data_IF_282925360296
#
_entry.id   IF_282925360296
#
_cell.length_a   1.000
_cell.length_b   1.000
_cell.length_c   1.000
_cell.angle_alpha   90.00
_cell.angle_beta   90.00
_cell.angle_gamma   90.00
#
_symmetry.space_group_name_H-M   'P 1'
#
loop_
_entity.id
_entity.type
_entity.pdbx_description
1 polymer ?
#
# COMPACT_ATOMS: atom_id res chain seq x y z
N UNK A 1 -4.95 29.39 -20.55
CA UNK A 1 -3.97 28.94 -19.16
C UNK A 1 -4.79 28.39 -18.20
N UNK A 2 -3.69 27.37 -17.47
CA UNK A 2 -4.53 26.80 -16.05
C UNK A 2 -4.45 27.61 -14.89
N UNK A 3 -5.47 27.79 -14.26
CA UNK A 3 -4.62 29.16 -13.50
C UNK A 3 -3.95 28.78 -12.70
N UNK A 4 -3.63 29.48 -12.01
CA UNK A 4 -2.34 29.20 -11.48
C UNK A 4 -2.15 28.69 -9.85
N UNK A 5 -2.28 26.72 -9.92
CA UNK A 5 -2.11 26.52 -8.70
C UNK A 5 -1.37 26.29 -8.00
N UNK A 6 -2.01 26.69 -6.84
CA UNK A 6 -1.15 26.28 -5.10
C UNK A 6 -0.17 25.56 -5.30
N UNK A 7 1.04 25.53 -5.09
CA UNK A 7 2.47 24.92 -5.34
C UNK A 7 2.11 23.40 -4.63
N UNK A 8 1.36 23.08 -3.70
CA UNK A 8 0.85 21.84 -3.18
C UNK A 8 -0.61 21.53 -3.38
N UNK A 9 -1.13 21.34 -4.64
CA UNK A 9 -2.25 21.16 -5.29
C UNK A 9 -2.37 19.93 -5.85
N UNK A 10 -3.00 19.18 -5.83
CA UNK A 10 -2.67 17.54 -6.72
C UNK A 10 -4.53 17.24 -7.46
N UNK A 11 -4.37 17.15 -8.58
CA UNK A 11 -5.10 16.69 -9.25
C UNK A 11 -4.81 15.34 -9.69
N UNK A 12 -5.99 14.63 -8.61
CA UNK A 12 -6.28 13.18 -8.73
C UNK A 12 -7.66 12.74 -9.68
N UNK A 13 -6.55 11.70 -10.56
CA UNK A 13 -7.77 10.92 -10.71
C UNK A 13 -7.63 9.31 -11.04
N UNK A 14 -8.87 8.86 -10.28
CA UNK A 14 -8.71 7.27 -9.89
C UNK A 14 -9.09 6.46 -10.80
N UNK A 15 -8.85 5.31 -11.10
CA UNK A 15 -9.18 3.89 -11.86
C UNK A 15 -9.09 2.49 -11.35
N UNK A 16 -10.46 2.25 -11.67
CA UNK A 16 -10.62 0.86 -11.17
C UNK A 16 -10.78 -0.04 -12.17
N UNK A 17 -9.58 -1.21 -12.52
CA UNK A 17 -9.49 -1.63 -13.99
C UNK A 17 -9.64 -2.90 -13.47
N UNK A 18 -11.04 -3.47 -13.88
CA UNK A 18 -11.38 -4.90 -13.44
C UNK A 18 -11.01 -6.15 -14.26
N UNK A 19 -9.73 -6.49 -14.38
CA UNK A 19 -8.94 -7.22 -14.88
C UNK A 19 -9.31 -9.23 -14.78
N UNK A 20 -9.55 -10.02 -15.88
CA UNK A 20 -9.64 -10.93 -15.87
C UNK A 20 -8.51 -12.06 -17.16
N UNK A 21 -8.70 -12.68 -16.36
CA UNK A 21 -6.75 -13.62 -16.33
C UNK A 21 -7.46 -14.82 -17.39
N UNK A 22 -7.14 -14.59 -18.49
CA UNK A 22 -7.64 -16.58 -19.66
C UNK A 22 -6.68 -17.45 -19.60
N UNK A 23 -5.92 -17.75 -18.21
CA UNK A 23 -4.59 -18.87 -18.40
C UNK A 23 -4.65 -19.37 -16.88
N UNK A 24 -5.07 -20.85 -16.90
CA UNK A 24 -5.11 -21.42 -15.46
C UNK A 24 -4.69 -20.14 -14.03
N UNK A 25 -5.02 -20.26 -12.95
CA UNK A 25 -4.26 -19.34 -11.94
C UNK A 25 -4.58 -19.87 -10.97
N UNK A 26 -4.18 -20.19 -9.53
CA UNK A 26 -4.05 -20.39 -8.36
C UNK A 26 -5.65 -19.05 -7.42
N UNK A 27 -6.22 -19.70 -6.45
CA UNK A 27 -6.95 -18.86 -5.97
C UNK A 27 -6.75 -19.23 -4.37
N UNK A 28 -6.26 -18.39 -3.59
CA UNK A 28 -6.61 -18.79 -2.24
C UNK A 28 -7.63 -18.18 -1.65
N UNK A 29 -8.40 -19.12 -0.37
CA UNK A 29 -10.13 -19.21 -0.68
C UNK A 29 -10.12 -18.01 0.84
N UNK A 30 -9.20 -17.60 1.59
CA UNK A 30 -9.14 -16.88 2.36
C UNK A 30 -9.08 -15.22 2.27
N UNK A 31 -8.29 -14.94 0.69
CA UNK A 31 -7.94 -13.98 -0.06
C UNK A 31 -9.02 -13.75 -1.24
N UNK A 32 -9.95 -14.71 -1.05
CA UNK A 32 -11.07 -14.85 -2.02
C UNK A 32 -12.46 -13.97 -1.04
N UNK A 33 -12.07 -15.08 0.08
CA UNK A 33 -13.28 -14.40 0.90
C UNK A 33 -13.49 -13.04 1.89
N UNK A 34 -12.04 -12.56 1.86
CA UNK A 34 -11.62 -10.89 1.74
C UNK A 34 -12.03 -10.19 0.91
N UNK A 35 -12.03 -10.37 -0.15
CA UNK A 35 -11.85 -9.15 -1.46
C UNK A 35 -14.04 -9.41 -1.54
N UNK A 36 -14.75 -10.43 -1.39
CA UNK A 36 -15.88 -10.80 -1.47
C UNK A 36 -16.65 -9.61 0.09
N UNK A 37 -15.54 -10.12 1.07
CA UNK A 37 -16.50 -9.08 2.14
C UNK A 37 -16.36 -7.60 2.24
N UNK A 38 -15.40 -7.32 1.11
CA UNK A 38 -14.77 -5.78 0.53
C UNK A 38 -15.53 -5.19 -0.48
N UNK A 39 -16.86 -6.17 -0.88
CA UNK A 39 -17.43 -5.55 -1.93
C UNK A 39 -17.17 -5.86 -3.28
N UNK A 40 -15.45 -6.50 -3.34
CA UNK A 40 -15.51 -6.99 -4.65
C UNK A 40 -16.15 -7.76 -5.41
N UNK A 41 -16.48 -7.36 -6.91
CA UNK A 41 -17.81 -8.39 -7.72
C UNK A 41 -17.39 -8.88 -9.07
N UNK A 42 -16.99 -10.47 -7.93
CA UNK A 42 -16.15 -11.32 -9.12
C UNK A 42 -17.54 -11.54 -10.30
N UNK A 43 -18.53 -11.66 -10.17
CA UNK A 43 -19.36 -11.84 -11.34
C UNK A 43 -19.32 -10.51 -12.34
N UNK A 44 -18.58 -9.93 -12.00
CA UNK A 44 -18.42 -8.06 -12.98
C UNK A 44 -17.09 -8.99 -13.46
N UNK A 45 -16.28 -9.14 -12.63
CA UNK A 45 -15.12 -10.10 -13.16
C UNK A 45 -15.08 -10.95 -14.17
N UNK A 46 -16.04 -12.06 -13.89
CA UNK A 46 -16.04 -13.11 -14.97
C UNK A 46 -16.65 -12.61 -16.51
N UNK A 47 -17.72 -11.55 -16.24
CA UNK A 47 -18.77 -11.13 -17.14
C UNK A 47 -18.05 -10.27 -17.83
N UNK A 48 -17.39 -9.12 -17.58
CA UNK A 48 -17.24 -8.27 -18.09
C UNK A 48 -15.36 -7.53 -17.67
N UNK A 49 -14.58 -8.80 -16.98
CA UNK A 49 -13.08 -8.11 -16.96
C UNK A 49 -12.66 -7.81 -17.99
N UNK A 50 -11.42 -7.18 -18.43
CA UNK A 50 -10.63 -6.96 -19.21
C UNK A 50 -10.16 -8.34 -19.49
N UNK A 51 -9.92 -8.80 -20.57
CA UNK A 51 -9.19 -10.18 -20.95
C UNK A 51 -7.61 -10.10 -20.55
N UNK A 52 -6.76 -10.88 -20.35
CA UNK A 52 -5.31 -10.65 -20.38
C UNK A 52 -4.61 -12.03 -20.17
N UNK A 53 -3.52 -11.83 -20.78
CA UNK A 53 -2.37 -13.42 -20.76
C UNK A 53 -0.97 -12.97 -20.11
N UNK A 54 -0.73 -13.81 -19.05
CA UNK A 54 0.60 -13.76 -18.45
C UNK A 54 1.99 -13.89 -19.71
N UNK A 55 3.16 -13.49 -19.12
CA UNK A 55 4.13 -14.04 -19.18
C UNK A 55 4.69 -13.06 -20.92
N UNK A 56 5.36 -13.62 -21.83
CA UNK A 56 5.85 -12.73 -23.02
C UNK A 56 4.93 -12.47 -24.03
N UNK A 57 4.75 -11.89 -24.90
CA UNK A 57 3.82 -10.87 -25.80
C UNK A 57 3.68 -12.55 -27.12
N UNK A 58 2.79 -12.55 -27.09
CA UNK A 58 1.94 -13.85 -28.39
C UNK A 58 2.54 -12.84 -29.68
N UNK A 59 3.07 -13.70 -30.45
CA UNK A 59 2.92 -13.10 -31.87
C UNK A 59 2.11 -12.29 -32.37
N UNK A 60 0.85 -12.09 -32.45
CA UNK A 60 -0.15 -11.30 -32.33
C UNK A 60 -0.80 -10.14 -31.78
N UNK A 61 -0.33 -9.89 -31.07
CA UNK A 61 -1.09 -9.11 -29.43
C UNK A 61 -0.15 -7.76 -29.79
N UNK A 62 0.58 -7.50 -30.57
CA UNK A 62 1.33 -5.87 -30.92
C UNK A 62 0.06 -4.95 -31.61
N UNK A 63 -0.88 -6.03 -31.97
CA UNK A 63 -2.17 -4.86 -32.51
C UNK A 63 -3.46 -4.64 -31.72
N UNK A 64 -3.27 -5.38 -30.48
CA UNK A 64 -4.68 -5.23 -29.37
C UNK A 64 -4.58 -4.38 -28.29
N UNK A 65 -5.49 -2.95 -28.68
CA UNK A 65 -5.20 -2.17 -27.40
C UNK A 65 -6.19 -3.10 -26.12
N UNK A 66 -4.66 -3.28 -25.52
CA UNK A 66 -5.30 -3.92 -24.09
C UNK A 66 -4.45 -3.06 -22.73
N UNK A 67 -4.43 -4.06 -21.73
CA UNK A 67 -4.09 -3.67 -20.45
C UNK A 67 -2.63 -3.57 -20.51
N UNK A 68 -1.72 -4.31 -21.57
CA UNK A 68 -0.57 -4.22 -21.58
C UNK A 68 0.31 -2.76 -22.21
N UNK A 69 -0.74 -2.78 -23.47
CA UNK A 69 -0.60 -1.49 -24.11
C UNK A 69 -0.36 -0.40 -22.91
N UNK A 70 -1.56 -0.03 -22.04
CA UNK A 70 -1.59 0.68 -20.83
C UNK A 70 -0.23 0.51 -20.10
N UNK A 71 0.21 -0.27 -19.36
CA UNK A 71 1.07 -0.41 -18.83
C UNK A 71 2.59 -0.27 -19.23
N UNK A 72 2.33 -0.65 -21.09
CA UNK A 72 3.64 0.02 -21.40
C UNK A 72 3.43 1.67 -21.66
N UNK A 73 2.23 2.40 -22.04
CA UNK A 73 2.58 3.84 -21.61
C UNK A 73 2.88 4.33 -20.36
N UNK A 74 2.58 4.01 -19.11
CA UNK A 74 3.21 3.89 -17.88
C UNK A 74 4.27 3.94 -17.75
N UNK A 75 5.24 2.83 -18.06
CA UNK A 75 6.22 2.79 -19.14
C UNK A 75 7.07 4.32 -19.29
N UNK A 76 6.41 4.48 -20.74
CA UNK A 76 6.68 5.69 -21.50
C UNK A 76 6.82 7.11 -20.58
N UNK A 77 5.70 7.26 -20.05
CA UNK A 77 5.50 8.13 -18.80
C UNK A 77 6.75 8.40 -18.50
N UNK A 78 7.79 7.67 -17.94
CA UNK A 78 8.79 7.81 -17.24
C UNK A 78 8.42 8.56 -16.00
N UNK A 79 7.18 8.77 -15.34
CA UNK A 79 7.40 9.17 -14.05
C UNK A 79 7.52 8.60 -13.03
N UNK A 80 7.26 8.57 -11.52
CA UNK A 80 7.41 8.19 -10.69
C UNK A 80 6.54 6.56 -10.16
N UNK A 81 6.65 6.02 -9.97
CA UNK A 81 5.99 4.63 -9.53
C UNK A 81 6.07 5.05 -8.03
N UNK A 82 5.09 4.47 -7.65
CA UNK A 82 4.35 5.07 -6.04
C UNK A 82 3.28 3.78 -5.86
N UNK A 83 4.06 3.12 -4.76
CA UNK A 83 3.21 1.66 -4.16
C UNK A 83 3.34 2.08 -2.68
N UNK A 84 2.55 0.39 -2.17
CA UNK A 84 2.77 0.83 -0.79
C UNK A 84 2.61 -0.98 -0.53
N UNK A 85 4.28 -1.15 0.10
CA UNK A 85 4.39 -2.50 0.90
C UNK A 85 4.46 -3.33 -1.45
N UNK A 86 5.09 -2.82 -1.81
CA UNK A 86 4.81 -3.07 -3.89
C UNK A 86 5.78 -4.68 -4.14
N UNK A 87 6.10 -5.01 -3.34
CA UNK A 87 7.07 -5.94 -4.19
C UNK A 87 6.22 -7.42 -4.90
N UNK A 88 4.72 -7.52 -4.06
CA UNK A 88 4.04 -8.58 -4.77
C UNK A 88 3.46 -7.43 -6.16
N UNK A 89 3.06 -6.41 -5.58
CA UNK A 89 2.45 -5.65 -6.57
C UNK A 89 3.22 -5.45 -8.53
N UNK A 90 4.93 -5.16 -7.96
CA UNK A 90 5.77 -5.32 -9.09
C UNK A 90 5.90 -6.58 -9.79
N UNK A 91 5.74 -7.73 -9.04
CA UNK A 91 5.73 -9.21 -9.71
C UNK A 91 4.87 -9.23 -10.29
N UNK A 92 3.54 -9.05 -10.06
CA UNK A 92 2.26 -9.11 -10.80
C UNK A 92 2.25 -8.24 -11.97
N UNK A 93 2.86 -7.25 -12.00
CA UNK A 93 2.24 -6.12 -12.43
C UNK A 93 3.39 -6.62 -14.43
N UNK A 94 4.74 -7.09 -13.61
CA UNK A 94 5.70 -7.67 -15.01
C UNK A 94 5.56 -8.49 -14.92
N UNK A 95 4.86 -9.92 -14.57
CA UNK A 95 4.21 -11.44 -15.32
C UNK A 95 2.93 -11.23 -15.74
N UNK A 96 1.84 -10.07 -15.73
CA UNK A 96 0.80 -10.35 -16.40
C UNK A 96 0.79 -9.32 -17.54
N UNK A 97 1.49 -8.27 -17.51
CA UNK A 97 1.67 -6.91 -18.19
C UNK A 97 2.80 -6.63 -19.17
N UNK A 98 3.92 -6.99 -18.83
CA UNK A 98 5.30 -7.20 -19.28
C UNK A 98 6.03 -8.49 -19.88
N UNK A 99 6.33 -9.05 -19.19
CA UNK A 99 6.75 -10.64 -19.70
C UNK A 99 7.06 -11.50 -19.02
N UNK A 100 7.61 -12.92 -19.00
CA UNK A 100 7.48 -13.79 -18.15
C UNK A 100 8.90 -13.53 -17.41
N UNK A 101 8.35 -13.71 -15.85
CA UNK A 101 9.85 -13.06 -14.52
C UNK A 101 10.99 -13.96 -14.78
N UNK A 102 12.24 -13.00 -14.58
CA UNK A 102 13.76 -13.30 -15.44
C UNK A 102 13.68 -14.54 -13.83
N UNK A 103 14.76 -15.53 -14.25
CA UNK A 103 15.08 -15.95 -13.05
C UNK A 103 15.57 -15.97 -12.07
N UNK A 104 16.30 -14.42 -11.84
CA UNK A 104 17.07 -13.95 -11.16
C UNK A 104 16.65 -12.82 -10.49
N UNK A 105 16.22 -12.79 -8.94
CA UNK A 105 16.41 -11.40 -8.46
C UNK A 105 17.30 -10.04 -8.98
N UNK A 106 18.52 -10.23 -9.07
CA UNK A 106 18.93 -9.03 -9.85
C UNK A 106 19.15 -8.73 -11.18
N UNK A 107 18.41 -10.28 -12.26
CA UNK A 107 17.98 -9.14 -13.17
C UNK A 107 16.27 -8.64 -13.51
N UNK A 108 15.40 -9.14 -11.75
CA UNK A 108 14.71 -8.57 -12.42
C UNK A 108 14.16 -6.92 -11.77
N UNK A 109 14.92 -6.58 -10.76
CA UNK A 109 15.77 -5.24 -10.09
C UNK A 109 16.54 -4.31 -11.46
N UNK A 110 17.24 -5.14 -12.36
CA UNK A 110 18.11 -4.20 -13.32
C UNK A 110 16.59 -4.21 -14.36
N UNK A 111 16.27 -4.85 -15.03
CA UNK A 111 14.67 -4.84 -15.75
C UNK A 111 13.72 -3.47 -15.19
N UNK A 112 13.61 -3.38 -13.78
CA UNK A 112 12.72 -2.79 -12.99
C UNK A 112 13.44 -1.12 -12.56
N UNK A 113 14.45 -1.34 -12.70
CA UNK A 113 15.45 0.03 -12.76
C UNK A 113 15.65 0.96 -14.06
N UNK A 114 15.41 -0.04 -14.94
CA UNK A 114 15.34 0.75 -16.09
C UNK A 114 14.19 1.20 -16.42
N UNK A 115 13.23 0.08 -16.37
CA UNK A 115 11.39 0.65 -17.07
C UNK A 115 11.13 1.69 -16.31
N UNK A 116 11.22 2.26 -14.87
CA UNK A 116 10.85 3.36 -13.63
C UNK A 116 12.61 4.58 -13.69
N UNK A 117 12.96 5.26 -14.74
CA UNK A 117 13.99 5.52 -14.56
C UNK A 117 14.26 6.81 -13.70
N UNK A 118 12.34 7.44 -13.50
CA UNK A 118 12.27 8.46 -12.00
C UNK A 118 12.25 7.83 -11.10
N UNK A 119 12.17 6.35 -11.07
CA UNK A 119 12.39 6.11 -9.53
C UNK A 119 11.03 5.15 -9.35
N UNK A 120 11.36 4.14 -8.21
CA UNK A 120 10.07 3.22 -7.21
C UNK A 120 10.35 3.59 -6.04
N UNK A 121 9.11 4.14 -5.40
CA UNK A 121 8.43 4.17 -4.09
C UNK A 121 7.93 3.84 -3.42
N UNK A 122 8.24 3.64 -2.14
CA UNK A 122 7.17 2.45 -1.22
C UNK A 122 7.03 3.14 -0.07
N UNK A 123 5.93 3.65 0.19
CA UNK A 123 5.11 4.57 0.79
C UNK A 123 4.92 3.63 2.22
N UNK A 124 5.19 2.39 2.21
CA UNK A 124 5.44 1.51 3.89
C UNK A 124 6.83 2.47 4.11
N UNK A 125 7.60 1.97 3.57
CA UNK A 125 9.11 2.13 3.52
C UNK A 125 8.97 4.00 4.03
N UNK A 126 8.62 4.66 3.19
CA UNK A 126 8.92 6.26 3.61
C UNK A 126 8.12 6.46 5.15
N UNK A 127 6.95 5.58 5.28
CA UNK A 127 6.27 6.16 6.48
C UNK A 127 6.98 5.29 7.71
N UNK A 128 8.07 4.44 7.90
CA UNK A 128 8.52 3.53 8.73
C UNK A 128 9.75 3.90 9.16
N UNK A 129 10.54 4.97 7.58
CA UNK A 129 12.13 5.12 7.79
C UNK A 129 12.12 6.81 7.30
N UNK A 130 11.56 7.73 6.82
CA UNK A 130 10.96 8.83 6.65
C UNK A 130 10.48 9.50 7.71
N UNK A 131 9.18 9.03 7.61
CA UNK A 131 7.72 10.05 8.67
C UNK A 131 8.14 9.27 9.78
N UNK A 132 8.83 8.21 10.18
CA UNK A 132 8.97 7.32 11.40
C UNK A 132 7.63 7.49 12.12
N UNK A 133 6.34 7.05 11.53
CA UNK A 133 4.94 6.55 11.80
C UNK A 133 5.47 4.87 12.84
N UNK A 134 4.46 5.34 13.92
CA UNK A 134 4.45 4.18 14.71
C UNK A 134 3.75 2.75 14.12
N UNK A 135 2.74 3.31 13.23
CA UNK A 135 2.37 2.12 12.31
C UNK A 135 2.81 2.28 10.96
N UNK A 136 2.91 1.16 10.12
CA UNK A 136 3.14 1.66 8.54
C UNK A 136 2.26 1.27 7.44
N UNK A 137 1.01 0.30 7.96
CA UNK A 137 0.09 0.10 7.16
C UNK A 137 -0.78 1.00 6.32
N UNK A 138 -1.22 0.92 4.65
CA UNK A 138 -1.82 1.82 4.25
C UNK A 138 -2.77 2.79 5.23
N UNK A 139 -3.98 2.27 5.50
CA UNK A 139 -5.09 3.18 6.49
C UNK A 139 -4.51 3.65 7.56
N UNK A 140 -3.76 3.33 8.08
CA UNK A 140 -3.25 4.62 9.95
C UNK A 140 -1.92 5.35 8.43
N UNK A 141 -1.35 5.20 7.66
CA UNK A 141 -0.05 6.19 7.21
C UNK A 141 -1.13 7.06 6.49
N UNK A 142 -1.84 6.59 5.79
CA UNK A 142 -3.16 7.77 5.46
C UNK A 142 -3.90 8.20 6.57
N UNK A 143 -4.36 8.19 7.02
CA UNK A 143 -5.56 9.14 7.99
C UNK A 143 -4.11 9.59 9.20
N UNK A 144 -2.96 9.39 9.39
CA UNK A 144 -2.06 9.95 10.13
C UNK A 144 -2.20 11.37 9.32
N UNK A 145 -1.51 11.21 7.84
CA UNK A 145 -0.91 12.35 7.07
C UNK A 145 -2.52 13.17 6.88
N UNK A 146 -3.82 12.62 6.56
CA UNK A 146 -4.86 13.40 6.44
C UNK A 146 -5.15 14.12 8.02
N UNK A 147 -4.69 13.39 8.95
CA UNK A 147 -5.22 14.79 9.96
C UNK A 147 -4.13 15.59 10.74
N UNK A 148 -2.46 15.14 10.17
CA UNK A 148 -1.96 16.48 10.49
C UNK A 148 -1.94 17.30 9.31
N UNK A 149 -2.16 16.77 7.73
CA UNK A 149 -2.87 18.02 7.23
C UNK A 149 -3.67 18.73 7.80
N UNK A 150 -4.62 18.34 8.25
CA UNK A 150 -5.91 19.52 8.55
C UNK A 150 -5.08 20.63 9.65
N UNK A 151 -4.45 19.69 10.39
CA UNK A 151 -4.00 20.42 11.91
C UNK A 151 -3.24 21.78 10.99
N UNK A 152 -2.36 21.65 9.80
CA UNK A 152 -1.70 22.41 9.25
C UNK A 152 -2.35 23.27 8.84
N UNK A 153 -3.82 23.10 7.90
CA UNK A 153 -4.51 24.18 7.21
C UNK A 153 -5.83 24.75 8.16
N UNK A 154 -5.64 24.39 9.26
CA UNK A 154 -6.34 25.10 10.38
C UNK A 154 -5.72 25.81 10.70
N UNK A 155 -4.33 25.60 11.13
CA UNK A 155 -3.18 26.64 11.53
C UNK A 155 -2.68 27.86 10.05
N UNK A 156 -3.63 27.71 9.31
CA UNK A 156 -2.79 28.42 8.23
C UNK A 156 -1.64 28.17 7.37
N UNK A 157 -0.74 26.96 8.02
CA UNK A 157 0.53 26.73 7.31
C UNK A 157 0.43 25.88 6.22
N UNK A 158 1.02 25.73 5.48
CA UNK A 158 1.93 25.00 4.24
C UNK A 158 1.02 24.02 4.05
N UNK A 159 0.32 23.26 3.32
CA UNK A 159 -0.54 21.94 3.30
C UNK A 159 -1.49 21.79 2.24
N UNK A 160 -0.96 20.28 2.26
CA UNK A 160 -1.69 19.47 0.74
C UNK A 160 -3.18 19.90 0.48
N UNK A 161 -3.67 19.91 -0.78
CA UNK A 161 -5.11 19.93 -1.76
C UNK A 161 -4.93 19.12 -2.41
N UNK A 162 -6.13 18.40 -2.44
CA UNK A 162 -6.17 17.37 -3.71
C UNK A 162 -7.60 18.26 -4.42
N UNK A 163 -7.58 17.88 -5.74
CA UNK A 163 -9.07 18.46 -7.01
C UNK A 163 -8.75 17.23 -7.47
N UNK A 164 -10.38 17.14 -7.80
CA UNK A 164 -10.44 15.99 -8.63
C UNK A 164 -11.36 16.17 -9.97
N UNK A 165 -11.22 15.71 -11.49
CA UNK A 165 -11.72 15.72 -12.24
C UNK A 165 -13.16 16.04 -12.23
N UNK A 166 -13.86 16.91 -13.13
CA UNK A 166 -15.47 17.09 -13.30
C UNK A 166 -15.63 16.43 -14.72
N UNK A 167 -16.55 15.17 -14.83
CA UNK A 167 -16.88 14.08 -16.20
C UNK A 167 -17.82 14.55 -16.23
N UNK A 168 -18.23 14.52 -17.88
CA UNK A 168 -19.07 14.84 -18.11
C UNK A 168 -20.15 14.07 -18.11
N UNK A 169 -21.77 14.21 -18.76
CA UNK A 169 -22.70 13.32 -18.10
C UNK A 169 -22.66 12.02 -18.47
N UNK A 170 -22.38 12.25 -20.04
CA UNK A 170 -22.14 10.28 -20.54
C UNK A 170 -21.24 9.13 -20.09
N UNK A 171 -20.38 10.05 -19.28
CA UNK A 171 -19.62 8.76 -18.74
C UNK A 171 -19.98 8.35 -17.38
N UNK A 172 -20.66 9.15 -16.84
CA UNK A 172 -21.43 9.10 -15.11
C UNK A 172 -21.27 7.95 -14.91
N UNK A 173 -22.03 7.10 -15.63
CA UNK A 173 -22.57 5.41 -15.51
C UNK A 173 -21.18 4.84 -15.18
N UNK A 174 -20.01 4.80 -15.03
CA UNK A 174 -18.27 4.76 -15.10
C UNK A 174 -17.63 5.07 -13.64
N UNK A 175 -18.43 6.20 -13.13
CA UNK A 175 -17.57 6.72 -12.05
C UNK A 175 -18.81 6.57 -10.80
N UNK A 176 -18.14 6.13 -9.86
CA UNK A 176 -18.20 5.69 -8.14
C UNK A 176 -18.00 7.40 -7.36
N UNK A 177 -18.75 7.86 -7.15
CA UNK A 177 -18.69 8.76 -6.20
C UNK A 177 -18.58 8.04 -4.76
N UNK A 178 -17.60 8.72 -4.29
CA UNK A 178 -17.81 8.16 -2.98
C UNK A 178 -16.79 9.35 -1.58
N UNK A 179 -17.19 9.24 -0.30
CA UNK A 179 -17.10 10.38 0.02
C UNK A 179 -15.35 10.21 0.67
N UNK A 180 -14.32 11.26 0.91
CA UNK A 180 -13.25 10.82 1.33
C UNK A 180 -13.28 10.81 2.52
N UNK A 181 -14.24 11.17 3.20
CA UNK A 181 -14.46 11.52 4.93
C UNK A 181 -14.95 10.44 4.90
N UNK A 182 -13.41 9.65 5.69
CA UNK A 182 -13.45 8.28 6.59
C UNK A 182 -14.43 8.75 8.09
N UNK A 183 -15.21 8.13 7.95
CA UNK A 183 -16.90 9.39 8.87
C UNK A 183 -15.62 9.38 10.09
N UNK A 184 -16.05 10.59 10.31
CA UNK A 184 -15.88 11.16 11.76
C UNK A 184 -16.99 10.40 12.60
N UNK A 185 -16.72 9.48 13.20
CA UNK A 185 -17.82 8.12 13.93
C UNK A 185 -17.80 9.39 14.99
N UNK A 186 -19.07 10.05 15.08
CA UNK A 186 -18.85 11.36 16.30
C UNK A 186 -18.22 10.86 17.38
N UNK A 187 -17.70 11.38 18.22
CA UNK A 187 -16.93 11.76 19.11
C UNK A 187 -17.95 11.88 20.29
N UNK A 188 -18.73 10.95 20.76
CA UNK A 188 -19.59 10.50 21.62
C UNK A 188 -18.70 10.94 22.75
N UNK A 189 -18.46 11.55 23.43
CA UNK A 189 -17.91 12.47 24.42
C UNK A 189 -18.53 12.07 25.41
N UNK A 190 -18.82 10.54 25.57
CA UNK A 190 -19.67 10.13 26.69
C UNK A 190 -18.57 9.59 27.41
N UNK A 191 -18.83 9.81 28.63
CA UNK A 191 -17.55 8.96 29.44
C UNK A 191 -18.44 7.52 30.07
N UNK A 192 -17.81 6.68 29.14
CA UNK A 192 -18.46 5.11 29.06
C UNK A 192 -17.30 4.33 28.51
N UNK A 193 -16.78 3.27 29.55
CA UNK A 193 -16.30 2.36 29.25
C UNK A 193 -15.07 1.73 27.83
N UNK A 194 -14.38 2.94 27.84
CA UNK A 194 -13.19 3.24 26.46
C UNK A 194 -12.78 1.65 26.80
N UNK A 195 -12.95 0.71 25.81
CA UNK A 195 -12.84 -0.37 25.10
C UNK A 195 -10.71 0.07 24.47
N UNK A 196 -10.35 -0.99 25.33
CA UNK A 196 -8.63 -0.72 24.90
C UNK A 196 -8.43 -1.06 23.24
N UNK A 197 -7.63 -0.31 22.64
CA UNK A 197 -7.21 -0.28 21.50
C UNK A 197 -6.51 -2.19 21.22
N UNK A 198 -6.96 -2.55 20.40
CA UNK A 198 -6.00 -4.01 20.19
C UNK A 198 -4.56 -4.06 19.86
N UNK A 199 -3.75 -4.46 20.40
CA UNK A 199 -1.87 -3.83 20.18
C UNK A 199 -1.75 -4.80 18.88
N UNK A 200 -2.52 -5.68 18.79
CA UNK A 200 -1.64 -6.68 17.36
C UNK A 200 -2.14 -5.67 16.32
N UNK A 201 -3.66 -5.03 16.28
CA UNK A 201 -4.24 -4.47 15.16
C UNK A 201 -3.50 -3.46 15.40
N UNK A 202 -3.20 -2.03 15.86
CA UNK A 202 -2.85 -1.57 15.98
C UNK A 202 -1.40 -1.09 15.92
N UNK A 203 -0.78 -2.31 15.74
CA UNK A 203 0.91 -2.26 15.41
C UNK A 203 0.74 -3.11 13.56
N UNK A 204 -0.09 -3.91 13.30
CA UNK A 204 0.18 -4.29 12.44
C UNK A 204 -1.17 -4.08 10.92
N UNK A 205 -1.98 -3.44 11.48
CA UNK A 205 -3.08 -3.51 10.60
C UNK A 205 -4.15 -4.52 10.64
N UNK A 206 -3.88 -6.25 11.17
CA UNK A 206 -4.00 -7.21 11.16
C UNK A 206 -4.50 -7.82 12.78
N UNK A 207 -5.17 -8.53 12.60
CA UNK A 207 -5.59 -9.36 14.08
C UNK A 207 -6.34 -10.73 14.12
N UNK A 208 -5.96 -11.67 14.09
CA UNK A 208 -6.46 -13.03 13.95
C UNK A 208 -7.78 -13.49 14.49
N UNK A 209 -8.13 -12.44 15.51
CA UNK A 209 -9.75 -12.22 16.24
C UNK A 209 -10.61 -11.55 15.23
N UNK A 210 -9.91 -10.97 13.72
CA UNK A 210 -10.88 -10.01 13.35
C UNK A 210 -11.86 -9.32 14.35
N UNK A 211 -13.33 -9.60 13.63
CA UNK A 211 -14.10 -8.32 13.49
C UNK A 211 -14.83 -9.02 15.17
N UNK A 212 -14.06 -10.42 15.88
CA UNK A 212 -14.74 -10.89 16.55
C UNK A 212 -14.00 -10.42 17.99
N UNK A 213 -12.53 -9.51 17.98
CA UNK A 213 -11.94 -9.02 18.32
C UNK A 213 -12.88 -8.13 19.75
N UNK A 214 -12.28 -8.18 21.19
CA UNK A 214 -12.90 -7.77 22.31
C UNK A 214 -12.64 -6.20 21.83
N UNK A 215 -11.46 -5.83 21.80
CA UNK A 215 -10.59 -4.55 22.25
C UNK A 215 -10.87 -4.08 20.39
N UNK A 216 -10.81 -2.65 20.67
CA UNK A 216 -11.01 -1.92 19.71
C UNK A 216 -9.78 -1.48 18.43
N UNK A 217 -10.29 -1.86 16.92
CA UNK A 217 -9.17 -1.59 16.18
C UNK A 217 -9.81 -0.61 15.54
N UNK A 218 -10.05 0.41 15.74
CA UNK A 218 -10.72 1.98 15.53
C UNK A 218 -9.16 2.78 15.22
N UNK A 219 -9.20 2.98 13.87
CA UNK A 219 -7.69 3.76 13.57
C UNK A 219 -7.23 5.00 14.15
N UNK A 220 -8.65 5.71 14.30
CA UNK A 220 -8.48 7.29 15.01
C UNK A 220 -7.73 7.48 16.12
N UNK A 221 -8.68 6.45 16.93
CA UNK A 221 -8.22 5.99 18.51
C UNK A 221 -6.86 5.39 18.62
N UNK A 222 -6.14 4.98 17.82
CA UNK A 222 -5.01 4.03 17.95
C UNK A 222 -4.14 5.10 17.49
N UNK A 223 -4.46 6.53 16.81
CA UNK A 223 -3.35 7.43 16.50
C UNK A 223 -3.54 8.59 17.47
N UNK A 224 -4.91 8.51 18.31
CA UNK A 224 -4.79 9.73 19.47
C UNK A 224 -3.78 8.43 20.60
N UNK A 225 -4.08 7.99 20.31
CA UNK A 225 -2.98 6.81 21.47
C UNK A 225 -0.99 7.35 21.33
N UNK A 226 -1.55 6.83 20.27
CA UNK A 226 0.23 7.04 19.89
C UNK A 226 0.73 8.29 19.86
N UNK A 227 -0.10 9.63 19.08
CA UNK A 227 -0.09 10.85 19.50
C UNK A 227 0.43 11.33 20.77
N UNK A 228 -0.48 11.12 22.07
CA UNK A 228 -0.36 11.09 23.18
C UNK A 228 0.81 10.41 23.55
N UNK A 229 0.98 9.40 23.03
CA UNK A 229 2.64 8.99 23.50
C UNK A 229 3.85 8.88 22.97
N UNK A 230 3.53 9.34 21.75
CA UNK A 230 4.83 10.74 21.19
C UNK A 230 5.13 11.59 22.17
N UNK A 231 3.70 12.76 22.39
CA UNK A 231 4.20 14.06 23.16
C UNK A 231 4.63 13.73 24.71
N UNK A 232 4.07 12.57 25.61
CA UNK A 232 4.99 12.57 26.61
C UNK A 232 6.52 12.20 26.45
N UNK A 233 6.99 11.36 25.29
CA UNK A 233 8.13 10.82 25.01
C UNK A 233 8.90 12.27 24.58
N UNK A 234 8.66 12.97 23.69
CA UNK A 234 9.16 14.76 23.34
C UNK A 234 9.36 15.22 24.64
N UNK A 235 8.19 15.25 25.73
CA UNK A 235 8.41 16.19 26.99
C UNK A 235 9.44 15.17 28.02
N UNK A 236 9.32 14.62 28.27
CA UNK A 236 10.23 13.57 28.52
C UNK A 236 11.98 13.88 28.36
N UNK A 237 11.83 13.70 26.90
CA UNK A 237 13.28 14.20 26.45
C UNK A 237 13.98 15.57 26.69
N UNK A 238 12.84 16.37 26.48
CA UNK A 238 13.31 17.88 26.89
C UNK A 238 13.63 18.32 27.98
N UNK A 239 12.83 17.30 28.63
CA UNK A 239 13.15 17.50 30.54
C UNK A 239 15.10 16.98 30.56
N UNK A 240 14.62 15.51 30.12
CA UNK A 240 16.26 14.58 30.37
C UNK A 240 17.24 15.67 29.58
N UNK A 241 17.38 16.37 28.59
CA UNK A 241 18.43 17.33 27.68
C UNK A 241 18.15 18.80 28.49
N UNK A 242 17.12 19.43 29.21
CA UNK A 242 17.55 20.12 30.07
C UNK A 242 18.57 20.15 31.42
N UNK A 243 18.01 18.78 32.38
CA UNK A 243 18.49 18.58 33.35
C UNK A 243 20.01 18.01 33.20
N UNK A 244 20.58 17.68 32.03
CA UNK A 244 21.91 17.33 31.29
C UNK A 244 22.24 18.73 31.07
N UNK A 245 21.96 19.48 30.39
CA UNK A 245 22.47 21.31 30.48
C UNK A 245 22.61 21.74 31.56
N UNK A 246 21.42 21.39 32.70
CA UNK A 246 22.18 22.20 33.76
C UNK A 246 22.64 21.22 34.72
N UNK A 247 23.12 20.04 34.62
CA UNK A 247 24.05 19.48 35.53
C UNK A 247 25.77 19.77 34.64
N UNK A 248 26.05 19.89 33.25
CA UNK A 248 26.58 20.51 32.94
C UNK A 248 27.11 22.05 33.27
N UNK A 249 26.51 22.65 33.01
CA UNK A 249 26.38 23.79 33.60
C UNK A 249 26.89 24.04 35.21
N UNK A 250 25.95 23.18 36.24
CA UNK A 250 26.69 23.00 37.26
C UNK A 250 27.87 22.40 37.47
N UNK A 251 28.57 21.11 36.60
CA UNK A 251 29.90 20.93 36.41
C UNK A 251 30.78 21.81 36.31
N UNK A 252 30.69 22.58 34.87
CA UNK A 252 31.29 23.41 34.47
C UNK A 252 31.62 24.72 36.00
N UNK A 253 30.99 25.18 36.81
CA UNK A 253 30.45 26.19 38.09
C UNK A 253 31.31 25.25 38.86
N UNK A 254 31.82 24.13 38.85
CA UNK A 254 32.85 23.23 40.09
C UNK A 254 34.24 23.01 39.38
N UNK A 255 34.49 22.69 37.90
CA UNK A 255 35.52 22.37 37.00
C UNK A 255 36.30 23.40 36.86
N UNK A 256 36.18 24.83 37.60
CA UNK A 256 37.25 25.70 37.91
C UNK A 256 38.04 25.37 39.31
N UNK A 257 37.95 24.52 39.61
CA UNK A 257 38.94 23.95 40.57
C UNK A 257 39.05 22.13 40.48
N UNK A 258 40.62 21.40 39.65
CA UNK A 258 41.07 20.55 39.54
C UNK A 258 40.45 20.55 37.83
N UNK A 259 41.31 19.85 36.77
CA UNK A 259 41.18 19.21 36.08
C UNK A 259 41.24 17.72 36.03
N UNK A 260 40.71 16.91 35.34
CA UNK A 260 40.89 15.75 34.15
C UNK A 260 39.83 15.56 33.52
N UNK A 261 40.28 14.84 32.43
CA UNK A 261 39.39 13.83 31.59
C UNK A 261 38.24 14.29 30.92
N UNK A 262 38.45 13.93 29.55
CA UNK A 262 37.04 13.76 28.72
C UNK A 262 36.57 12.06 27.90
N UNK A 263 35.58 11.89 28.52
CA UNK A 263 35.21 10.68 27.73
C UNK A 263 34.01 11.11 26.38
N UNK A 264 33.97 10.38 25.60
CA UNK A 264 33.21 10.50 24.17
C UNK A 264 31.80 9.58 24.38
N UNK A 265 30.97 10.69 24.51
CA UNK A 265 29.02 9.84 24.67
C UNK A 265 28.77 9.15 23.33
N UNK A 266 28.98 8.27 23.30
CA UNK A 266 28.25 7.42 21.90
C UNK A 266 27.20 7.88 21.72
N UNK A 267 26.46 9.07 20.59
CA UNK A 267 25.53 8.91 19.73
C UNK A 267 24.53 7.95 19.32
N UNK A 268 23.87 7.29 20.06
CA UNK A 268 23.06 6.30 19.04
C UNK A 268 21.48 7.08 18.75
N UNK A 269 21.40 7.29 17.44
CA UNK A 269 20.23 7.76 17.36
C UNK A 269 19.27 6.59 17.01
N UNK A 270 18.92 7.04 18.03
CA UNK A 270 17.53 5.76 18.70
C UNK A 270 16.08 6.05 17.51
N UNK A 271 16.17 4.85 16.41
CA UNK A 271 14.95 4.92 15.64
C UNK A 271 13.65 4.74 16.06
N UNK A 272 12.75 4.55 15.87
CA UNK A 272 11.15 4.77 15.98
C UNK A 272 10.77 3.38 17.27
N UNK A 273 10.41 3.37 18.00
CA UNK A 273 9.47 2.54 18.86
C UNK A 273 8.99 1.53 18.29
N UNK A 274 9.64 0.51 18.24
CA UNK A 274 8.76 -0.84 18.00
C UNK A 274 8.31 -1.45 19.16
N UNK A 275 7.22 -1.53 19.12
CA UNK A 275 5.87 -2.51 19.28
C UNK A 275 6.61 -3.74 19.57
N UNK A 276 6.80 -4.29 20.52
CA UNK A 276 7.22 -5.76 20.50
C UNK A 276 6.97 -6.77 19.72
N UNK A 277 7.95 -7.40 18.70
CA UNK A 277 7.32 -8.70 17.51
C UNK A 277 7.19 -9.61 18.74
N UNK A 278 5.43 -10.30 18.63
CA UNK A 278 5.31 -11.32 19.33
C UNK A 278 4.93 -11.91 17.56
N UNK A 279 5.76 -12.91 17.03
CA UNK A 279 6.05 -13.92 16.38
C UNK A 279 6.10 -14.99 17.17
N UNK A 280 5.18 -15.67 17.32
CA UNK A 280 5.44 -17.51 17.55
C UNK A 280 4.94 -17.83 16.46
N UNK A 281 6.17 -18.89 15.81
CA UNK A 281 6.36 -19.78 14.97
C UNK A 281 4.93 -20.51 14.66
N UNK A 282 4.34 -19.95 13.46
CA UNK A 282 2.56 -21.41 13.05
C UNK A 282 3.56 -22.31 12.99
N UNK A 283 3.74 -23.69 13.19
CA UNK A 283 4.27 -24.66 13.15
C UNK A 283 4.71 -25.27 11.65
N UNK A 284 5.30 -25.54 11.29
CA UNK A 284 5.65 -26.51 9.66
C UNK A 284 4.86 -27.61 9.99
N UNK A 285 3.86 -28.03 9.72
CA UNK A 285 3.36 -29.39 8.98
C UNK A 285 4.57 -29.90 8.09
N UNK A 286 4.92 -30.76 8.76
CA UNK A 286 5.45 -31.38 7.96
C UNK A 286 4.48 -32.32 6.47
N UNK A 287 4.90 -32.72 5.02
CA UNK A 287 4.54 -33.86 4.69
C UNK A 287 4.93 -34.90 5.43
N UNK A 288 3.89 -35.82 5.57
CA UNK A 288 3.74 -37.37 5.54
C UNK A 288 3.45 -37.45 4.54
N UNK A 289 4.36 -38.31 3.81
CA UNK A 289 3.80 -39.46 2.81
C UNK A 289 2.30 -40.16 3.45
N UNK A 290 1.63 -40.31 2.42
CA UNK A 290 0.27 -41.47 2.36
C UNK A 290 0.37 -41.94 0.95
N UNK A 291 0.91 -42.75 0.73
CA UNK A 291 0.51 -44.00 -0.33
C UNK A 291 -0.95 -44.45 0.14
N UNK A 292 -1.88 -44.39 -1.29
CA UNK A 292 -2.95 -45.43 -1.27
C UNK A 292 -2.94 -46.76 -2.41
N UNK A 293 -2.64 -47.55 -1.54
CA UNK A 293 -2.93 -49.07 -2.63
C UNK A 293 -4.14 -49.19 -1.76
N UNK A 294 -5.06 -49.92 -2.48
CA UNK A 294 -6.46 -50.58 -2.68
C UNK A 294 -7.52 -50.26 -3.07
N UNK A 295 -7.86 -51.09 -4.57
CA UNK A 295 -9.02 -51.75 -5.37
C UNK A 295 -9.87 -51.80 -4.81
N UNK A 296 -10.69 -50.96 -5.88
CA UNK A 296 -12.44 -51.18 -5.20
C UNK A 296 -14.02 -50.76 -6.13
N UNK A 297 -13.61 -51.36 -7.20
CA UNK A 297 -14.48 -50.93 -8.79
C UNK A 297 -16.05 -50.38 -8.17
N UNK A 298 -16.70 -49.28 -9.14
CA UNK A 298 -18.42 -48.88 -9.19
C UNK A 298 -18.81 -49.51 -9.52
N UNK A 299 -20.02 -49.50 -9.27
CA UNK A 299 -21.19 -50.24 -10.26
C UNK A 299 -21.99 -48.94 -10.34
N UNK A 300 -22.41 -48.79 -12.04
CA UNK A 300 -23.12 -47.99 -12.45
C UNK A 300 -24.89 -48.69 -12.19
N UNK A 301 -25.64 -47.29 -12.24
CA UNK A 301 -26.58 -47.53 -12.70
C UNK A 301 -27.11 -46.10 -13.61
N UNK A 302 -27.91 -46.77 -14.96
CA UNK A 302 -28.15 -45.95 -15.67
C UNK A 302 -29.43 -45.09 -16.04
N UNK A 303 -29.83 -43.34 -16.33
CA UNK A 303 -30.74 -43.53 -17.34
C UNK A 303 -30.78 -42.33 -17.97
N UNK A 304 -30.44 -42.22 -19.25
CA UNK A 304 -31.41 -41.38 -20.14
C UNK A 304 -32.72 -41.06 -19.73
N UNK A 305 -33.10 -39.90 -19.85
CA UNK A 305 -33.62 -39.06 -21.62
C UNK A 305 -34.58 -37.69 -21.41
N UNK A 306 -33.86 -36.29 -21.91
CA UNK A 306 -34.08 -35.93 -23.10
C UNK A 306 -35.74 -34.65 -22.80
N UNK A 307 -35.30 -33.46 -23.25
CA UNK A 307 -35.84 -32.42 -23.85
C UNK A 307 -37.16 -32.05 -23.14
N UNK A 308 -37.25 -30.40 -22.95
CA UNK A 308 -37.74 -29.54 -23.46
C UNK A 308 -39.23 -29.28 -23.02
N UNK A 309 -39.84 -28.28 -21.94
CA UNK A 309 -40.42 -27.03 -23.01
C UNK A 309 -40.63 -25.69 -21.48
N UNK A 310 -40.76 -24.66 -22.39
CA UNK A 310 -41.29 -23.24 -21.36
C UNK A 310 -42.32 -23.49 -20.48
N UNK A 311 -42.95 -22.94 -19.38
CA UNK A 311 -43.60 -22.28 -18.75
C UNK A 311 -43.70 -20.89 -17.87
N UNK A 312 -44.20 -19.65 -17.85
CA UNK A 312 -44.19 -18.75 -17.79
C UNK A 312 -44.86 -18.78 -16.01
N UNK A 313 -44.26 -18.53 -15.10
CA UNK A 313 -45.32 -17.83 -13.94
C UNK A 313 -44.61 -17.06 -13.38
N UNK A 314 -45.06 -16.00 -13.01
CA UNK A 314 -44.98 -14.64 -12.34
C UNK A 314 -45.26 -15.04 -10.49
N UNK A 315 -44.26 -14.96 -10.02
CA UNK A 315 -43.99 -15.06 -8.67
C UNK A 315 -42.70 -13.98 -7.80
N UNK A 316 -43.81 -12.85 -7.08
CA UNK A 316 -43.53 -11.68 -6.62
C UNK A 316 -42.79 -12.26 -5.31
N UNK A 317 -41.39 -12.48 -5.10
CA UNK A 317 -41.00 -12.86 -4.01
C UNK A 317 -40.60 -11.10 -3.72
N UNK A 318 -40.82 -10.57 -2.57
CA UNK A 318 -40.39 -9.57 -2.08
C UNK A 318 -39.49 -9.60 -1.05
N UNK A 319 -38.37 -10.31 -1.32
CA UNK A 319 -36.71 -9.89 -1.01
C UNK A 319 -36.59 -8.49 0.07
N UNK A 320 -36.47 -8.94 1.01
CA UNK A 320 -35.92 -7.74 1.54
C UNK A 320 -34.59 -7.62 1.67
N UNK A 321 -34.51 -6.76 1.08
CA UNK A 321 -33.09 -5.38 0.59
C UNK A 321 -32.66 -5.47 1.82
N UNK A 322 -31.74 -6.50 2.03
CA UNK A 322 -30.29 -6.01 3.27
C UNK A 322 -30.10 -4.95 2.37
N UNK A 323 -29.74 -3.80 3.25
CA UNK A 323 -28.92 -2.87 2.75
C UNK A 323 -27.48 -3.31 2.27
N UNK A 324 -27.25 -2.22 1.32
CA UNK A 324 -25.47 -2.97 0.61
C UNK A 324 -24.47 -2.32 2.10
N UNK A 325 -23.90 -3.67 2.62
CA UNK A 325 -22.92 -2.99 3.76
C UNK A 325 -22.49 -2.18 3.20
N UNK A 326 -21.79 -0.85 3.86
CA UNK A 326 -21.39 0.00 3.30
C UNK A 326 -19.55 -0.57 3.18
N UNK A 327 -18.97 -0.63 2.03
CA UNK A 327 -18.23 -1.99 1.85
C UNK A 327 -16.80 -1.06 2.17
N UNK A 328 -15.90 -1.92 2.72
CA UNK A 328 -15.17 -1.28 3.59
C UNK A 328 -14.29 -0.54 2.75
N UNK A 329 -12.92 -0.06 3.52
CA UNK A 329 -11.86 1.02 2.82
C UNK A 329 -10.71 0.36 2.10
N UNK A 330 -11.09 -1.04 2.07
CA UNK A 330 -10.00 -1.74 1.26
C UNK A 330 -10.87 -2.32 -0.26
N UNK A 331 -10.62 -1.21 -0.94
CA UNK A 331 -10.83 -1.06 -2.46
C UNK A 331 -10.16 -0.85 -3.83
N UNK A 332 -9.18 -1.06 -4.33
CA UNK A 332 -7.88 -1.29 -4.83
C UNK A 332 -7.98 0.89 -5.21
N UNK A 333 -8.70 1.62 -5.99
CA UNK A 333 -9.20 2.71 -6.28
C UNK A 333 -8.70 3.38 -5.03
N UNK A 334 -9.57 3.18 -4.08
CA UNK A 334 -8.74 4.05 -2.39
C UNK A 334 -7.75 3.51 -1.68
N UNK A 335 -7.09 1.96 -2.23
CA UNK A 335 -5.79 1.86 -1.69
C UNK A 335 -4.56 2.71 -2.62
N UNK A 336 -5.07 3.02 -3.76
CA UNK A 336 -3.91 3.52 -5.04
C UNK A 336 -4.29 5.42 -4.31
N UNK A 337 -5.97 5.72 -3.96
CA UNK A 337 -5.90 7.28 -3.15
C UNK A 337 -5.01 7.33 -2.28
N UNK A 338 -5.42 6.50 -1.03
CA UNK A 338 -4.49 6.39 0.05
C UNK A 338 -2.74 6.59 -0.12
N UNK A 339 -2.09 5.90 -1.08
CA UNK A 339 -0.89 5.65 -1.47
C UNK A 339 -0.17 7.02 -2.21
N UNK A 340 -1.14 7.72 -2.90
CA UNK A 340 -0.59 8.76 -3.99
C UNK A 340 -0.81 10.33 -2.91
N UNK A 341 -1.60 10.04 -1.68
CA UNK A 341 -2.24 10.76 -0.60
C UNK A 341 -1.05 10.86 0.25
N UNK A 342 -0.45 9.83 0.81
CA UNK A 342 0.47 9.33 1.63
C UNK A 342 2.16 9.69 0.54
N UNK A 343 2.15 9.53 -0.22
CA UNK A 343 3.40 10.43 -1.22
C UNK A 343 3.63 11.58 -1.52
N UNK A 344 2.30 11.94 -1.93
CA UNK A 344 2.33 13.87 -1.69
C UNK A 344 2.34 14.30 -0.53
N UNK A 345 1.74 13.95 0.30
CA UNK A 345 1.86 14.84 2.16
C UNK A 345 3.20 14.43 2.34
N UNK A 346 4.80 13.39 2.18
CA UNK A 346 5.34 13.33 2.23
C UNK A 346 6.24 14.19 1.76
N UNK A 347 6.09 14.18 0.39
CA UNK A 347 7.08 14.96 -0.51
C UNK A 347 6.56 16.82 -0.07
N UNK A 348 5.60 16.69 0.12
CA UNK A 348 5.52 18.44 0.75
C UNK A 348 6.16 18.95 1.74
N UNK A 349 6.20 17.84 3.01
CA UNK A 349 6.54 17.91 4.20
C UNK A 349 8.33 18.11 3.71
N UNK A 350 9.02 17.40 2.88
CA UNK A 350 10.57 17.69 2.23
C UNK A 350 10.63 18.51 1.74
N UNK A 351 9.89 18.89 0.87
CA UNK A 351 9.92 20.56 -0.01
C UNK A 351 10.33 21.46 0.93
N UNK A 352 9.39 21.80 1.89
CA UNK A 352 9.76 22.82 3.01
C UNK A 352 10.57 22.99 3.79
N UNK A 353 11.99 22.01 4.09
CA UNK A 353 13.01 21.86 4.40
C UNK A 353 14.46 22.00 3.40
N UNK A 354 14.32 21.55 2.37
CA UNK A 354 15.23 21.90 1.57
C UNK A 354 14.93 22.80 0.82
N UNK A 355 16.20 23.67 0.50
CA UNK A 355 16.63 25.15 -0.10
C UNK A 355 16.92 24.82 -1.34
N UNK A 356 17.20 23.43 -1.78
CA UNK A 356 18.18 22.84 -3.17
C UNK A 356 16.64 22.59 -4.03
N UNK A 357 16.93 23.33 -5.02
CA UNK A 357 15.88 23.53 -6.20
C UNK A 357 16.85 22.83 -7.27
N UNK A 358 16.49 21.51 -7.87
CA UNK A 358 16.47 21.16 -8.96
C UNK A 358 17.50 20.23 -9.20
N UNK A 359 16.84 18.89 -9.89
CA UNK A 359 17.39 17.79 -10.15
C UNK A 359 17.98 16.58 -9.77
N UNK A 360 17.33 16.50 -7.99
CA UNK A 360 17.47 15.61 -7.44
C UNK A 360 16.58 13.77 -7.54
N UNK A 361 16.32 13.17 -7.13
CA UNK A 361 15.06 12.61 -7.05
C UNK A 361 14.28 12.62 -5.37
N UNK A 362 12.54 12.56 -5.74
CA UNK A 362 12.03 13.11 -4.71
C UNK A 362 11.94 12.53 -3.47
N UNK A 363 12.05 11.68 -3.04
CA UNK A 363 13.00 11.42 -1.74
C UNK A 363 14.10 10.33 -2.34
N UNK A 364 15.47 11.21 -1.94
CA UNK A 364 16.39 10.52 -2.07
C UNK A 364 16.96 9.24 -1.05
N UNK A 365 16.29 9.40 0.28
CA UNK A 365 16.19 8.50 1.01
C UNK A 365 15.26 7.50 0.38
N UNK A 366 14.28 7.63 0.04
CA UNK A 366 13.60 6.31 -0.23
C UNK A 366 13.68 5.35 -1.91
N UNK A 367 13.86 6.49 -2.48
CA UNK A 367 14.66 6.22 -4.30
C UNK A 367 15.11 4.87 -3.99
N UNK A 368 13.95 3.95 -4.75
CA UNK A 368 14.17 2.66 -5.50
C UNK A 368 14.69 1.66 -4.17
N UNK A 369 13.84 1.72 -3.10
CA UNK A 369 13.77 1.13 -1.97
C UNK A 369 12.02 0.26 -1.89
N UNK A 370 12.35 -0.56 -1.62
CA UNK A 370 11.23 -1.27 -1.11
C UNK A 370 10.89 -1.64 -0.09
N UNK A 371 10.44 -1.78 0.83
CA UNK A 371 9.92 -2.54 2.00
C UNK A 371 9.66 -4.20 1.94
N UNK A 372 10.33 -4.76 2.85
CA UNK A 372 10.36 -6.08 2.96
C UNK A 372 10.15 -6.35 4.17
N UNK A 373 8.19 -6.93 4.34
CA UNK A 373 7.65 -7.32 5.56
C UNK A 373 8.98 -8.02 6.12
N UNK A 374 9.32 -8.32 7.81
CA UNK A 374 10.21 -8.98 8.50
C UNK A 374 11.62 -8.76 8.01
N UNK A 375 12.34 -8.13 7.09
CA UNK A 375 13.81 -7.56 7.28
C UNK A 375 13.71 -6.11 7.76
N UNK A 376 15.47 -5.98 8.20
CA UNK A 376 15.99 -4.70 8.59
C UNK A 376 15.94 -4.36 7.35
N UNK A 377 16.36 -4.41 5.91
CA UNK A 377 16.92 -3.58 4.96
C UNK A 377 15.78 -3.88 3.74
N UNK A 378 15.67 -2.93 2.87
CA UNK A 378 14.83 -2.83 1.81
C UNK A 378 15.40 -3.56 0.85
N UNK A 379 14.73 -4.16 -0.32
CA UNK A 379 14.90 -4.22 -0.97
C UNK A 379 15.36 -2.93 -2.55
N UNK A 380 17.10 -3.10 -2.50
CA UNK A 380 17.03 -1.75 -3.76
C UNK A 380 16.95 -2.27 -5.24
N UNK A 381 15.67 -1.55 -5.65
CA UNK A 381 15.76 -1.67 -6.86
C UNK A 381 16.83 -0.92 -7.97
N UNK A 382 18.15 -1.61 -8.05
CA UNK A 382 18.91 -1.06 -9.35
C UNK A 382 19.67 -2.35 -10.32
N UNK A 383 19.99 -1.62 -11.10
CA UNK A 383 21.44 -2.39 -11.92
C UNK A 383 22.48 -2.78 -11.79
N UNK A 384 22.81 -3.83 -10.86
CA UNK A 384 24.39 -4.04 -10.43
C UNK A 384 25.14 -4.15 -11.75
N UNK A 385 26.70 -4.07 -11.36
CA UNK A 385 27.99 -4.57 -12.60
C UNK A 385 27.81 -5.74 -13.27
N UNK A 386 26.88 -7.00 -12.54
CA UNK A 386 26.95 -7.99 -12.67
C UNK A 386 25.76 -8.82 -13.02
N UNK A 387 24.60 -7.75 -13.02
CA UNK A 387 23.19 -7.85 -13.25
C UNK A 387 23.05 -7.42 -14.68
N UNK A 388 22.38 -8.71 -15.52
CA UNK A 388 22.23 -8.40 -17.13
C UNK A 388 20.82 -8.16 -16.88
N UNK A 389 19.90 -7.24 -17.79
CA UNK A 389 18.67 -7.04 -18.19
C UNK A 389 17.97 -8.84 -18.86
N UNK A 390 16.80 -8.55 -18.60
CA UNK A 390 16.23 -10.13 -19.52
C UNK A 390 16.18 -9.48 -20.81
N UNK A 391 16.20 -10.92 -21.99
CA UNK A 391 16.66 -10.44 -23.64
C UNK A 391 14.89 -9.44 -24.18
N UNK A 392 13.68 -10.81 -22.92
CA UNK A 392 12.44 -9.66 -23.44
C UNK A 392 12.50 -8.52 -22.94
N UNK A 393 12.62 -8.08 -21.39
CA UNK A 393 13.11 -6.45 -21.36
C UNK A 393 13.68 -5.50 -22.49
N UNK A 394 15.04 -6.54 -22.76
CA UNK A 394 16.24 -5.44 -23.63
C UNK A 394 15.66 -4.89 -25.22
N UNK A 395 14.36 -6.20 -25.61
CA UNK A 395 13.26 -5.84 -26.59
C UNK A 395 12.58 -4.92 -26.95
N UNK A 396 11.19 -4.99 -25.54
CA UNK A 396 10.60 -4.30 -25.58
C UNK A 396 11.14 -2.87 -24.81
N UNK A 397 11.71 -2.44 -24.24
CA UNK A 397 12.39 -0.94 -23.88
C UNK A 397 12.95 -0.42 -24.30
N UNK A 398 13.48 -1.04 -25.53
CA UNK A 398 14.09 0.15 -27.19
C UNK A 398 12.69 0.51 -27.39
N UNK A 399 11.36 -0.75 -27.96
CA UNK A 399 10.23 -0.29 -28.86
C UNK A 399 9.70 0.96 -27.92
N UNK A 400 9.85 0.81 -26.21
CA UNK A 400 8.78 1.65 -25.73
C UNK A 400 9.69 2.68 -25.95
N UNK A 401 10.87 3.11 -25.62
CA UNK A 401 11.45 4.75 -25.38
C UNK A 401 11.66 5.43 -26.67
N UNK A 402 12.21 4.36 -27.82
CA UNK A 402 12.31 4.42 -29.43
C UNK A 402 10.85 5.51 -30.53
N UNK A 403 10.33 5.16 -29.51
CA UNK A 403 8.43 5.29 -30.24
C UNK A 403 7.71 6.77 -29.14
N UNK A 404 9.39 7.15 -28.28
CA UNK A 404 8.47 8.43 -27.86
C UNK A 404 8.97 9.53 -27.71
#
# INVERSE_FOLDING_TARGET
>A
ALPAQSENTYLCQIYNLTLLCMEDYVVEPQSVQFLVQHGFDFNKQYSQGIPYHKGNDKGNESQSQGVRTLFLELIRARKPLILHNGLIDLVFLYQCFYAHLPESLGTFTADLSEMFPAGIYDTKYASEFETRFVASYLEYAYKKCKRENSKLKDSSGQHLTVEFCSYPANVSQYIDYRCCSLEEEGHNTGEGNKVPVCEKFSAYGWCPKGVKCPQSHNIDLIIDEDDKLWEKRKKRKHRWKHRKNTKASAKAFLEESSGEKMEQAQNGEEGPPQKQSCYEPAAATELAEITPNGEGRPLEENSMETEVSSDTSTQKEKGTRVPPSQGGTHRAGFDAFMTGYTMAYVWMLKQGKTTDTGAGPWLPDCHNKLYLSGKSVPLQIVKSLFSKTSKAHSEKIKLAWDSA
#
